data_IF_610210409488
#
_entry.id   IF_610210409488
#
_cell.length_a   1.000
_cell.length_b   1.000
_cell.length_c   1.000
_cell.angle_alpha   90.00
_cell.angle_beta   90.00
_cell.angle_gamma   90.00
#
_symmetry.space_group_name_H-M   'P 1'
#
loop_
_entity.id
_entity.type
_entity.pdbx_description
1 polymer ?
#
# COMPACT_ATOMS: atom_id res chain seq x y z
N UNK A 1 6.91 -3.90 10.74
CA UNK A 1 6.55 -5.04 9.62
C UNK A 1 4.83 -4.37 8.89
N UNK A 2 5.11 -4.52 7.67
CA UNK A 2 3.48 -4.20 6.82
C UNK A 2 2.92 -4.54 7.36
N UNK A 3 1.58 -3.74 8.15
CA UNK A 3 0.30 -4.56 8.10
C UNK A 3 -0.62 -4.60 6.90
N UNK A 4 -0.37 -5.46 6.02
CA UNK A 4 -1.04 -5.35 4.70
C UNK A 4 -2.49 -5.65 5.00
N UNK A 5 -3.45 -6.24 6.28
CA UNK A 5 -4.60 -6.74 6.03
C UNK A 5 -5.51 -5.03 6.07
N UNK A 6 -4.71 -4.35 7.13
CA UNK A 6 -5.21 -2.83 7.17
C UNK A 6 -4.69 -1.99 5.86
N UNK A 7 -3.85 -2.27 4.88
CA UNK A 7 -3.37 -1.86 3.75
C UNK A 7 -4.74 -1.70 2.85
N UNK A 8 -5.21 -3.06 2.96
CA UNK A 8 -6.04 -3.22 1.94
C UNK A 8 -7.50 -2.90 2.86
N UNK A 9 -7.77 -2.53 3.89
CA UNK A 9 -8.87 -1.83 4.32
C UNK A 9 -9.16 -0.60 4.12
N UNK A 10 -7.88 0.15 4.02
CA UNK A 10 -7.95 1.69 4.33
C UNK A 10 -7.88 1.92 2.43
N UNK A 11 -7.30 0.66 1.83
CA UNK A 11 -7.76 1.08 0.08
C UNK A 11 -9.49 0.82 0.01
N UNK A 12 -9.64 -0.18 0.02
CA UNK A 12 -11.16 -0.39 0.38
C UNK A 12 -12.09 0.83 0.65
N UNK A 13 -11.23 1.31 2.25
CA UNK A 13 -12.68 2.29 2.13
C UNK A 13 -12.39 3.59 2.12
N UNK A 14 -11.52 3.81 0.90
CA UNK A 14 -11.02 5.24 0.41
C UNK A 14 -11.67 4.52 -0.83
N UNK A 15 -12.34 3.64 -1.18
CA UNK A 15 -12.72 3.38 -2.63
C UNK A 15 -11.52 3.48 -3.75
N UNK A 16 -10.96 3.02 -3.63
CA UNK A 16 -9.82 2.82 -4.70
C UNK A 16 -9.71 1.41 -5.11
N UNK A 17 -9.95 1.22 -6.76
CA UNK A 17 -8.84 -0.03 -7.08
C UNK A 17 -7.27 -0.49 -6.42
N UNK A 18 -6.64 -1.51 -6.72
CA UNK A 18 -5.60 -1.92 -6.97
C UNK A 18 -5.01 -0.60 -7.89
N UNK A 19 -5.20 -1.22 -9.43
CA UNK A 19 -4.76 -0.45 -10.13
C UNK A 19 -4.81 1.22 -9.61
N UNK A 20 -5.79 2.19 -9.43
CA UNK A 20 -6.14 3.65 -8.59
C UNK A 20 -5.09 3.57 -7.35
N UNK A 21 -4.79 2.71 -6.80
CA UNK A 21 -3.68 2.68 -5.43
C UNK A 21 -2.43 2.55 -5.70
N UNK A 22 -1.91 1.63 -6.89
CA UNK A 22 -0.76 1.82 -7.13
C UNK A 22 -0.59 3.27 -8.28
N UNK A 23 -0.87 3.85 -8.98
CA UNK A 23 -1.06 4.51 -9.50
C UNK A 23 -1.01 5.85 -8.60
N UNK A 24 -1.57 6.11 -7.81
CA UNK A 24 -1.27 6.86 -6.46
C UNK A 24 -0.11 7.07 -5.84
N UNK A 25 0.33 5.61 -5.49
CA UNK A 25 1.53 5.20 -5.01
C UNK A 25 2.98 5.73 -5.76
N UNK A 26 2.72 6.05 -6.71
CA UNK A 26 3.86 5.57 -7.78
C UNK A 26 4.24 4.70 -8.41
N UNK A 27 3.78 3.63 -8.37
CA UNK A 27 4.32 2.39 -8.77
C UNK A 27 4.32 1.88 -9.83
N UNK A 28 5.01 0.98 -10.42
CA UNK A 28 5.33 0.64 -11.87
C UNK A 28 3.81 0.22 -12.57
N UNK A 29 2.96 -0.57 -12.10
CA UNK A 29 1.89 -1.20 -12.30
C UNK A 29 0.81 -1.69 -10.97
N UNK A 30 -0.34 -2.41 -11.92
CA UNK A 30 -1.51 -3.13 -10.59
C UNK A 30 -0.76 -3.88 -9.68
N UNK A 31 0.31 -4.83 -10.77
CA UNK A 31 0.12 -5.87 -9.88
C UNK A 31 1.52 -5.50 -8.59
N UNK A 32 2.28 -4.69 -8.66
CA UNK A 32 3.16 -4.28 -7.91
C UNK A 32 2.08 -3.83 -6.51
N UNK A 33 1.24 -3.44 -6.64
CA UNK A 33 0.37 -3.11 -5.51
C UNK A 33 -0.28 -4.77 -4.86
N UNK A 34 -0.58 -5.21 -6.11
CA UNK A 34 -1.00 -6.74 -5.38
C UNK A 34 0.13 -7.32 -4.42
N UNK A 35 1.10 -7.60 -5.10
CA UNK A 35 2.26 -8.52 -4.49
C UNK A 35 2.48 -7.73 -2.55
N UNK A 36 2.12 -6.44 -2.81
CA UNK A 36 2.50 -5.97 -1.39
C UNK A 36 1.22 -6.54 -0.69
N UNK A 37 0.52 -6.09 -0.90
CA UNK A 37 -1.08 -6.28 -0.53
C UNK A 37 -1.15 -7.85 0.00
N UNK A 38 -0.79 -8.85 -0.78
CA UNK A 38 -0.66 -10.18 -0.58
C UNK A 38 0.48 -10.85 0.29
N UNK A 39 1.47 -9.73 1.27
CA UNK A 39 2.29 -10.06 1.80
C UNK A 39 3.34 -11.30 0.75
N UNK A 40 2.96 -10.51 -0.47
CA UNK A 40 4.44 -11.66 -1.21
C UNK A 40 5.90 -10.86 -0.83
N UNK A 41 5.60 -9.67 -0.82
CA UNK A 41 7.22 -8.88 -0.39
C UNK A 41 7.20 -9.04 0.37
N UNK A 42 8.66 -9.64 1.06
CA UNK A 42 8.71 -9.43 2.70
C UNK A 42 9.44 -8.24 2.87
N UNK A 43 10.18 -7.60 2.02
CA UNK A 43 10.81 -6.08 2.65
C UNK A 43 10.15 -5.18 1.68
N UNK A 44 9.80 -3.82 2.32
CA UNK A 44 9.53 -2.64 2.14
C UNK A 44 9.85 -1.53 1.84
N UNK A 45 10.59 -0.52 1.41
CA UNK A 45 11.41 0.06 1.82
C UNK A 45 10.58 1.12 2.23
N UNK A 46 11.25 2.01 2.95
CA UNK A 46 10.95 3.31 3.68
C UNK A 46 10.46 4.04 2.58
N UNK A 47 10.91 4.16 1.72
CA UNK A 47 9.97 5.14 0.60
C UNK A 47 9.05 4.74 0.02
N UNK A 48 9.22 3.02 -0.09
CA UNK A 48 7.60 2.51 -0.69
C UNK A 48 6.78 2.68 0.50
N UNK A 49 7.27 2.45 1.63
CA UNK A 49 6.08 2.83 2.80
C UNK A 49 5.05 4.21 2.27
N UNK A 50 6.16 5.32 3.11
CA UNK A 50 5.56 6.26 2.65
C UNK A 50 4.43 6.39 1.45
N UNK A 51 4.98 6.28 0.30
CA UNK A 51 4.20 5.99 -1.13
C UNK A 51 2.91 5.40 -0.80
N UNK A 52 3.10 4.11 -0.12
CA UNK A 52 2.02 3.80 -0.03
C UNK A 52 0.53 4.45 0.77
N UNK A 53 1.68 4.82 2.29
CA UNK A 53 0.43 5.34 3.08
C UNK A 53 -0.37 7.11 2.50
N UNK A 54 0.60 7.07 1.85
CA UNK A 54 0.53 8.51 1.01
C UNK A 54 -0.92 8.55 0.28
N UNK A 55 -0.62 7.18 -0.30
CA UNK A 55 -2.22 6.84 -1.62
C UNK A 55 -3.07 6.82 -0.62
N UNK A 56 -3.13 5.55 0.51
CA UNK A 56 -4.33 5.44 1.37
C UNK A 56 -4.95 6.98 2.65
N UNK A 57 -3.87 7.61 1.75
CA UNK A 57 -4.26 8.88 3.18
C UNK A 57 -3.85 8.62 4.52
N UNK A 58 -2.97 8.11 4.85
CA UNK A 58 -2.42 7.66 6.35
C UNK A 58 -0.76 8.33 6.45
N UNK A 59 -0.56 7.54 7.67
CA UNK A 59 0.82 7.95 7.81
C UNK A 59 1.88 6.69 8.10
N UNK A 60 2.84 6.83 7.86
CA UNK A 60 3.40 5.36 7.07
C UNK A 60 3.69 4.74 8.49
N UNK A 61 3.53 5.06 9.63
CA UNK A 61 3.41 4.14 11.25
C UNK A 61 2.53 3.83 10.87
N UNK A 62 1.14 4.36 10.64
CA UNK A 62 0.14 3.69 10.29
C UNK A 62 -0.34 2.26 9.86
N UNK A 63 0.23 1.77 8.75
CA UNK A 63 0.51 0.75 8.36
C UNK A 63 1.43 0.01 9.24
N UNK A 64 2.39 -0.08 9.93
CA UNK A 64 3.04 -1.10 10.90
C UNK A 64 2.20 -1.80 11.71
N UNK A 65 2.96 -2.93 12.05
CA UNK A 65 2.16 -4.13 12.78
C UNK A 65 3.04 -3.47 14.20
#
# INVERSE_FOLDING_TARGET
MLDTAKLKQLREKKGLTQQAAADAAGLANRQAWHQIEAGLRANVTVETLNRLAAAVGVKAKDLLK
#
